data_IF_984014517830
#
_entry.id   IF_984014517830
#
_cell.length_a   1.000
_cell.length_b   1.000
_cell.length_c   1.000
_cell.angle_alpha   90.00
_cell.angle_beta   90.00
_cell.angle_gamma   90.00
#
_symmetry.space_group_name_H-M   'P 1'
#
loop_
_entity.id
_entity.type
_entity.pdbx_description
1 polymer ?
#
# COMPACT_ATOMS: atom_id res chain seq x y z
N UNK A 1 1.76 -33.41 -12.47
CA UNK A 1 0.87 -32.98 -11.89
C UNK A 1 0.38 -31.91 -12.36
N UNK A 2 -0.43 -30.88 -12.91
CA UNK A 2 -0.81 -29.73 -12.67
C UNK A 2 -0.61 -28.77 -11.86
N UNK A 3 -0.06 -27.93 -11.31
CA UNK A 3 0.00 -26.78 -10.53
C UNK A 3 -1.34 -26.11 -9.51
N UNK A 4 -1.98 -26.72 -8.89
CA UNK A 4 -3.29 -26.36 -8.77
C UNK A 4 -3.16 -25.38 -7.55
N UNK A 5 -3.67 -24.00 -7.45
CA UNK A 5 -3.68 -23.61 -6.27
C UNK A 5 -4.86 -24.03 -5.21
N UNK A 6 -4.61 -24.22 -4.19
CA UNK A 6 -5.60 -24.26 -3.26
C UNK A 6 -6.51 -23.60 -3.24
N UNK A 7 -7.49 -23.93 -3.18
CA UNK A 7 -9.23 -22.84 -2.76
C UNK A 7 -8.83 -22.39 -1.34
N UNK A 8 -8.67 -20.96 -1.58
CA UNK A 8 -8.57 -20.48 -0.11
C UNK A 8 -9.98 -19.79 0.32
N UNK A 9 -10.42 -20.38 1.42
CA UNK A 9 -11.39 -20.27 1.87
C UNK A 9 -10.71 -18.60 2.71
N UNK A 10 -12.27 -18.21 2.54
CA UNK A 10 -12.54 -16.70 3.67
C UNK A 10 -12.63 -17.13 4.67
N UNK A 11 -11.66 -16.20 5.81
CA UNK A 11 -11.95 -16.44 7.43
C UNK A 11 -13.36 -16.00 7.62
N UNK A 12 -13.60 -17.21 7.92
CA UNK A 12 -15.41 -17.01 8.29
C UNK A 12 -16.11 -15.83 9.11
N UNK A 13 -15.29 -15.01 9.55
CA UNK A 13 -15.76 -14.33 10.37
C UNK A 13 -14.94 -12.72 10.54
N UNK A 14 -15.71 -11.87 9.63
CA UNK A 14 -15.32 -9.82 9.18
C UNK A 14 -15.97 -9.72 10.70
N UNK A 15 -14.52 -9.43 11.29
CA UNK A 15 -14.23 -8.56 12.19
C UNK A 15 -15.81 -7.46 12.61
N UNK A 16 -16.91 -7.52 13.44
CA UNK A 16 -18.14 -6.80 13.56
C UNK A 16 -17.15 -5.07 13.98
N UNK A 17 -16.64 -4.40 13.98
CA UNK A 17 -15.48 -3.76 14.04
C UNK A 17 -14.20 -3.74 13.58
N UNK A 18 -14.32 -2.92 12.24
CA UNK A 18 -12.68 -3.15 11.63
C UNK A 18 -11.95 -2.58 12.53
N UNK A 19 -10.60 -2.16 11.95
CA UNK A 19 -9.50 -1.32 12.66
C UNK A 19 -9.83 0.26 12.15
N UNK A 20 -9.50 0.63 12.87
CA UNK A 20 -9.48 2.09 12.48
C UNK A 20 -8.11 2.57 11.68
N UNK A 21 -8.78 3.13 10.84
CA UNK A 21 -8.06 3.50 9.53
C UNK A 21 -6.77 4.76 9.83
N UNK A 22 -5.58 4.60 9.81
CA UNK A 22 -4.59 5.39 10.33
C UNK A 22 -4.54 6.65 8.93
N UNK A 23 -4.76 6.23 7.54
CA UNK A 23 -4.60 7.20 6.29
C UNK A 23 -5.60 7.39 5.94
N UNK A 24 -5.66 9.08 5.25
CA UNK A 24 -6.98 8.52 4.49
C UNK A 24 -7.33 8.93 2.79
N UNK A 25 -8.12 8.65 2.15
CA UNK A 25 -8.11 8.52 0.81
C UNK A 25 -7.77 10.04 0.61
N UNK A 26 -6.46 10.46 -0.65
CA UNK A 26 -6.12 11.78 -1.06
C UNK A 26 -4.86 11.88 -0.38
N UNK A 27 -4.27 10.96 0.56
CA UNK A 27 -3.55 11.07 1.38
C UNK A 27 -2.38 10.96 0.81
N UNK A 28 -0.91 11.59 1.03
CA UNK A 28 0.26 11.41 0.29
C UNK A 28 1.25 10.40 1.55
N UNK A 29 1.40 9.29 0.94
CA UNK A 29 2.30 8.08 1.59
C UNK A 29 3.77 8.13 0.82
N UNK A 30 4.65 7.26 2.12
CA UNK A 30 5.57 7.15 1.07
C UNK A 30 6.14 5.51 1.88
N UNK A 31 6.90 4.78 1.38
CA UNK A 31 7.37 3.27 1.94
C UNK A 31 8.54 3.89 2.76
N UNK A 32 8.81 3.98 4.10
CA UNK A 32 10.36 4.57 4.81
C UNK A 32 10.78 3.51 5.28
N UNK A 33 10.84 1.87 4.97
CA UNK A 33 11.42 1.11 5.34
C UNK A 33 12.67 1.05 4.09
N UNK A 34 12.78 1.47 3.20
CA UNK A 34 13.19 1.15 1.95
C UNK A 34 14.23 2.61 1.47
N UNK A 35 15.43 2.25 1.51
CA UNK A 35 16.57 3.57 0.99
C UNK A 35 15.55 4.35 -0.68
N UNK A 36 15.09 5.48 -0.72
CA UNK A 36 14.45 5.63 -1.94
C UNK A 36 13.22 5.00 -2.37
N UNK A 37 12.43 4.81 -1.31
CA UNK A 37 10.90 4.28 -1.47
C UNK A 37 10.36 4.75 -2.13
N UNK A 38 9.35 3.88 -2.84
CA UNK A 38 8.26 4.32 -3.60
C UNK A 38 7.30 5.33 -2.47
N UNK A 39 6.50 6.36 -3.38
CA UNK A 39 5.79 7.22 -2.73
C UNK A 39 4.48 7.50 -3.49
N UNK A 40 3.12 7.69 -3.44
CA UNK A 40 2.06 7.89 -3.74
C UNK A 40 0.91 8.32 -3.20
N UNK A 41 -0.34 8.78 -3.94
CA UNK A 41 -1.16 9.00 -3.20
C UNK A 41 -2.42 7.80 -3.12
N UNK A 42 -2.93 7.74 -1.47
CA UNK A 42 -4.04 6.81 -1.52
C UNK A 42 -5.34 6.79 -1.99
N UNK A 43 -5.75 5.92 -3.01
CA UNK A 43 -7.15 5.56 -3.65
C UNK A 43 -8.09 4.83 -3.09
N UNK A 44 -7.21 3.92 -2.38
CA UNK A 44 -8.47 2.85 -2.31
C UNK A 44 -8.02 2.47 -0.59
N UNK A 45 -8.80 1.75 0.45
CA UNK A 45 -8.64 0.54 1.37
C UNK A 45 -9.40 -0.16 1.51
N UNK A 46 -8.69 -1.43 1.38
CA UNK A 46 -9.35 -2.79 1.94
C UNK A 46 -9.28 -3.47 2.94
N UNK A 47 -10.28 -4.02 3.60
CA UNK A 47 -10.21 -4.90 4.64
C UNK A 47 -10.00 -6.38 3.99
N UNK A 48 -8.54 -7.31 4.07
CA UNK A 48 -8.47 -8.25 3.21
C UNK A 48 -7.57 -9.17 3.99
N UNK A 49 -7.38 -10.96 4.03
CA UNK A 49 -6.82 -11.64 4.42
C UNK A 49 -6.29 -12.40 3.18
N UNK A 50 -4.72 -11.82 3.25
CA UNK A 50 -3.84 -12.64 2.73
C UNK A 50 -3.24 -14.01 2.72
N UNK A 51 -3.57 -14.71 1.53
CA UNK A 51 -3.34 -16.36 2.00
C UNK A 51 -1.74 -16.76 2.04
N UNK A 52 -0.96 -15.70 1.68
CA UNK A 52 -0.11 -15.97 1.31
C UNK A 52 1.04 -16.12 2.62
N UNK A 53 0.33 -14.57 3.22
CA UNK A 53 1.21 -14.24 4.23
C UNK A 53 0.67 -14.42 5.58
N UNK A 54 -0.61 -14.81 5.83
CA UNK A 54 -1.44 -15.01 6.84
C UNK A 54 -1.86 -13.73 7.67
N UNK A 55 -1.78 -12.45 6.98
CA UNK A 55 -1.97 -11.22 7.15
C UNK A 55 -3.30 -10.92 7.30
N UNK A 56 -4.25 -10.45 8.14
CA UNK A 56 -5.67 -9.79 8.03
C UNK A 56 -4.94 -8.37 8.58
N UNK A 57 -5.59 -7.62 7.51
CA UNK A 57 -5.95 -5.97 7.97
C UNK A 57 -5.94 -4.91 6.96
N UNK A 58 -6.16 -3.88 7.44
CA UNK A 58 -6.00 -3.15 6.67
C UNK A 58 -5.01 -2.60 5.39
N UNK A 59 -5.11 -2.77 4.15
CA UNK A 59 -4.33 -2.47 2.59
C UNK A 59 -4.82 -1.18 2.69
N UNK A 60 -4.09 -0.41 1.85
CA UNK A 60 -3.89 0.52 1.31
C UNK A 60 -3.58 0.57 -0.07
N UNK A 61 -4.11 0.98 -1.43
CA UNK A 61 -3.76 0.94 -2.48
C UNK A 61 -3.66 2.52 -2.58
N UNK A 62 -2.26 2.34 -2.93
CA UNK A 62 -1.24 3.41 -3.46
C UNK A 62 -1.18 3.87 -5.06
N UNK A 63 -1.94 4.90 -5.80
CA UNK A 63 -1.22 5.45 -6.54
C UNK A 63 0.15 6.02 -6.93
N UNK A 64 1.04 5.06 -7.52
CA UNK A 64 2.05 6.14 -7.37
C UNK A 64 2.92 7.30 -8.12
N UNK A 65 3.18 7.69 -7.77
CA UNK A 65 3.90 8.72 -8.41
C UNK A 65 4.63 9.13 -9.71
N UNK A 66 4.69 9.46 -10.74
CA UNK A 66 4.66 9.56 -11.77
C UNK A 66 6.88 9.43 -11.81
N UNK A 67 7.22 10.07 -10.93
CA UNK A 67 8.25 10.01 -10.36
C UNK A 67 8.88 9.44 -9.19
N UNK A 68 7.70 8.26 -8.63
CA UNK A 68 7.54 6.96 -7.72
C UNK A 68 9.11 6.05 -7.95
N UNK A 69 9.73 5.41 -7.61
CA UNK A 69 11.14 4.35 -8.39
C UNK A 69 10.32 3.70 -9.60
N UNK A 70 9.15 2.94 -8.85
CA UNK A 70 8.79 1.69 -9.16
C UNK A 70 7.71 2.19 -10.66
N UNK A 71 7.55 3.38 -10.51
CA UNK A 71 5.87 4.10 -11.35
C UNK A 71 5.91 2.97 -13.16
N UNK A 72 7.12 3.00 -13.61
CA UNK A 72 7.69 2.70 -15.15
C UNK A 72 6.95 0.82 -15.10
N UNK A 73 7.33 0.46 -13.50
CA UNK A 73 6.94 -0.97 -13.67
C UNK A 73 5.47 -1.35 -13.11
N UNK A 74 4.80 -0.66 -12.12
CA UNK A 74 3.78 -0.16 -11.54
C UNK A 74 3.10 0.81 -11.30
N UNK A 75 1.60 0.75 -11.80
CA UNK A 75 1.42 2.59 -11.46
C UNK A 75 0.48 2.34 -10.03
N UNK A 76 0.28 1.05 -9.34
CA UNK A 76 -0.33 1.15 -7.92
C UNK A 76 0.11 -0.22 -7.53
N UNK A 77 0.36 0.11 -5.95
CA UNK A 77 0.67 -0.75 -5.29
C UNK A 77 0.05 -0.87 -4.01
N UNK A 78 -0.21 -1.94 -3.34
CA UNK A 78 -0.51 -1.92 -1.80
C UNK A 78 0.47 -2.38 -1.14
N UNK A 79 0.23 -1.26 0.08
CA UNK A 79 0.90 -0.60 1.19
C UNK A 79 -0.02 -1.53 2.67
N UNK A 80 0.96 -2.23 3.10
CA UNK A 80 0.56 -1.98 4.56
C UNK A 80 0.78 -0.81 5.67
N UNK A 81 -0.05 -0.89 6.62
CA UNK A 81 0.34 0.45 7.02
C UNK A 81 1.29 0.39 7.76
N UNK A 82 2.42 -0.54 8.49
CA UNK A 82 3.43 -0.29 8.88
C UNK A 82 4.77 -0.14 7.89
N UNK A 83 4.35 -0.54 6.74
CA UNK A 83 5.30 0.12 5.21
C UNK A 83 5.51 1.79 5.15
N UNK A 84 4.33 2.19 5.12
CA UNK A 84 4.07 3.01 4.61
C UNK A 84 4.23 4.29 5.97
N UNK A 85 3.93 5.69 5.68
CA UNK A 85 3.95 6.80 6.11
C UNK A 85 3.80 7.86 6.06
N UNK A 86 2.87 9.40 6.65
CA UNK A 86 2.28 10.63 5.86
C UNK A 86 3.62 10.99 4.87
N UNK A 87 3.28 11.62 4.08
CA UNK A 87 4.32 12.36 3.22
C UNK A 87 3.65 14.21 3.52
N UNK A 88 4.20 14.89 3.86
CA UNK A 88 3.67 16.49 3.86
C UNK A 88 4.67 16.57 2.37
N UNK A 89 3.48 18.10 2.04
CA UNK A 89 4.00 18.89 1.00
C UNK A 89 5.53 19.17 0.59
N UNK A 90 5.94 19.34 1.73
CA UNK A 90 7.61 20.16 1.40
C UNK A 90 8.02 18.77 0.94
N UNK A 91 8.04 17.55 1.89
CA UNK A 91 8.72 16.45 1.19
C UNK A 91 8.47 15.55 0.43
N UNK A 92 7.07 15.82 -0.39
CA UNK A 92 6.54 15.25 -1.93
C UNK A 92 7.37 16.38 -2.81
N UNK A 93 7.16 17.64 -2.68
CA UNK A 93 8.06 18.60 -3.66
C UNK A 93 10.09 18.21 -3.65
N UNK A 94 10.01 17.63 -2.45
CA UNK A 94 11.70 17.37 -2.41
C UNK A 94 11.92 15.76 -3.21
N UNK A 95 11.05 14.75 -3.08
CA UNK A 95 10.95 13.77 -3.80
C UNK A 95 10.99 13.55 -5.27
N UNK A 96 9.98 14.54 -5.29
CA UNK A 96 9.88 14.96 -7.50
C UNK A 96 10.82 15.72 -7.77
N UNK A 97 11.58 16.59 -6.89
CA UNK A 97 12.78 16.91 -7.49
C UNK A 97 14.22 16.79 -7.51
N UNK A 98 14.67 15.47 -6.89
CA UNK A 98 15.45 14.77 -6.57
C UNK A 98 16.05 14.03 -7.98
N UNK A 99 15.38 13.95 -9.30
CA UNK A 99 15.70 13.38 -9.94
C UNK A 99 16.37 14.44 -11.69
N UNK A 100 16.63 15.34 -11.05
CA UNK A 100 17.17 16.37 -12.41
C UNK A 100 18.75 16.13 -12.76
#
# INVERSE_FOLDING_TARGET
MPLSIPPVALPERIPPVLPQQRFQLGEWVRWWQVPNGDFGCIIGVIYTHQASCILTGLHYLVLLDERSPSHEICTCDFAFEEDIESLDQSSLEQLRGNYV
#
